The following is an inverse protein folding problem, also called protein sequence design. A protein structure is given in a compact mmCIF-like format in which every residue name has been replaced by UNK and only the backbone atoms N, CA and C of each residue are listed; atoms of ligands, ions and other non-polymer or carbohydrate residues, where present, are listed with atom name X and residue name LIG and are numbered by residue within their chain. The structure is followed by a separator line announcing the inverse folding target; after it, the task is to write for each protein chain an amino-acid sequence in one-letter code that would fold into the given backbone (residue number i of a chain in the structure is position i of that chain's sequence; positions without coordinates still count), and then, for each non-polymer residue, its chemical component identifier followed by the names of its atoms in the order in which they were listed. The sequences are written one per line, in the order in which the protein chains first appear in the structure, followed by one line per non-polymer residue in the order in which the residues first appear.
data_IF_337711779529
#
_entry.id   IF_337711779529
#
_cell.length_a   1.000
_cell.length_b   1.000
_cell.length_c   1.000
_cell.angle_alpha   90.00
_cell.angle_beta   90.00
_cell.angle_gamma   90.00
#
_symmetry.space_group_name_H-M   'P 1'
#
loop_
_entity.id
_entity.type
_entity.pdbx_description
1 polymer ?
#
# COMPACT_ATOMS: atom_id res chain seq x y z
N UNK A 1 12.62 -22.63 -17.23
CA UNK A 1 11.13 -21.62 -16.34
C UNK A 1 10.46 -21.79 -17.34
N UNK A 2 9.69 -22.18 -17.33
CA UNK A 2 8.56 -21.91 -18.58
C UNK A 2 8.08 -20.93 -18.72
N UNK A 3 8.01 -19.86 -19.49
CA UNK A 3 7.55 -18.07 -19.68
C UNK A 3 5.77 -18.35 -19.12
N UNK A 4 5.08 -19.54 -19.05
CA UNK A 4 3.84 -19.46 -18.71
C UNK A 4 4.06 -18.77 -16.77
N UNK A 5 4.96 -19.41 -16.14
CA UNK A 5 5.23 -19.32 -14.85
C UNK A 5 6.16 -17.25 -14.92
N UNK A 6 6.86 -17.29 -15.68
CA UNK A 6 7.33 -15.69 -15.26
C UNK A 6 6.04 -15.01 -15.83
N UNK A 7 5.23 -15.36 -16.43
CA UNK A 7 3.63 -14.16 -16.90
C UNK A 7 2.80 -14.52 -15.41
N UNK A 8 3.07 -15.53 -14.92
CA UNK A 8 1.92 -15.72 -13.77
C UNK A 8 2.95 -14.90 -12.57
N UNK A 9 4.17 -14.87 -12.37
CA UNK A 9 5.06 -14.20 -11.48
C UNK A 9 4.48 -12.75 -11.63
N UNK A 10 4.55 -12.25 -12.86
CA UNK A 10 4.70 -10.51 -13.53
C UNK A 10 3.52 -9.94 -13.08
N UNK A 11 2.41 -11.00 -13.20
CA UNK A 11 1.10 -10.70 -13.22
C UNK A 11 0.47 -10.23 -12.08
N UNK A 12 1.10 -10.80 -10.56
CA UNK A 12 1.25 -9.79 -9.30
C UNK A 12 1.92 -9.39 -8.25
N UNK A 13 1.73 -7.86 -8.11
CA UNK A 13 2.87 -7.20 -7.51
C UNK A 13 3.07 -8.19 -6.09
N UNK A 14 4.46 -8.39 -5.65
CA UNK A 14 4.82 -8.97 -4.30
C UNK A 14 4.20 -8.43 -3.33
N UNK A 15 3.88 -7.21 -3.25
CA UNK A 15 3.37 -6.37 -1.99
C UNK A 15 1.69 -7.32 -2.09
N UNK A 16 0.99 -7.44 -3.05
CA UNK A 16 0.05 -7.93 -3.07
C UNK A 16 -0.15 -9.43 -2.70
N UNK A 17 0.50 -10.13 -2.70
CA UNK A 17 1.01 -11.61 -2.46
C UNK A 17 1.55 -11.68 -1.25
N UNK A 18 2.35 -10.40 -0.11
CA UNK A 18 2.04 -10.57 0.81
C UNK A 18 0.98 -10.28 1.77
N UNK A 19 0.58 -9.32 1.18
CA UNK A 19 -0.35 -8.90 1.89
C UNK A 19 -2.15 -9.55 1.78
N UNK A 20 -2.61 -10.66 0.94
CA UNK A 20 -3.36 -11.94 0.89
C UNK A 20 -2.50 -12.63 2.03
N UNK A 21 -1.22 -13.31 2.24
CA UNK A 21 -0.86 -14.32 2.84
C UNK A 21 -1.19 -13.97 4.38
N UNK A 22 -0.76 -12.42 4.07
CA UNK A 22 -0.86 -11.72 5.78
C UNK A 22 -2.54 -12.12 6.40
N UNK A 23 -3.50 -11.30 5.45
CA UNK A 23 -4.98 -11.42 5.29
C UNK A 23 -5.34 -13.02 5.39
N UNK A 24 -4.86 -14.08 4.73
CA UNK A 24 -5.18 -15.05 5.23
C UNK A 24 -4.78 -15.79 6.34
N UNK A 25 -3.71 -15.99 6.51
CA UNK A 25 -2.74 -16.12 8.20
C UNK A 25 -3.82 -15.87 8.98
N UNK A 26 -4.23 -14.71 8.99
CA UNK A 26 -5.37 -13.95 9.95
C UNK A 26 -6.02 -14.56 10.02
N UNK A 27 -7.04 -14.58 8.98
CA UNK A 27 -8.16 -15.37 9.02
C UNK A 27 -7.73 -16.35 9.98
N UNK A 28 -7.12 -17.50 9.36
CA UNK A 28 -6.83 -19.10 9.88
C UNK A 28 -6.21 -19.43 11.41
N UNK A 29 -4.97 -18.58 11.53
CA UNK A 29 -4.58 -18.75 12.83
C UNK A 29 -5.08 -17.74 14.10
N UNK A 30 -4.79 -16.44 14.16
CA UNK A 30 -6.01 -15.47 14.88
C UNK A 30 -7.47 -16.02 14.59
N UNK A 31 -8.32 -15.64 13.99
CA UNK A 31 -9.53 -15.59 14.09
C UNK A 31 -9.66 -16.79 14.34
N UNK A 32 -9.07 -18.07 13.70
CA UNK A 32 -9.56 -19.43 14.12
C UNK A 32 -10.70 -19.71 12.76
N UNK A 33 -10.90 -19.12 11.38
CA UNK A 33 -11.27 -19.98 10.86
C UNK A 33 -10.74 -20.80 9.44
N UNK A 34 -11.89 -21.51 9.13
CA UNK A 34 -11.63 -22.73 8.60
C UNK A 34 -11.70 -22.20 7.27
N UNK A 35 -10.54 -22.62 6.42
CA UNK A 35 -10.71 -22.84 4.73
C UNK A 35 -10.96 -24.09 4.27
N UNK A 36 -12.05 -24.31 3.34
CA UNK A 36 -13.33 -23.23 2.53
C UNK A 36 -14.01 -22.96 3.49
N UNK A 37 -14.41 -21.96 3.56
CA UNK A 37 -15.29 -20.92 4.37
C UNK A 37 -16.46 -20.61 4.08
N UNK A 38 -17.19 -20.48 5.04
CA UNK A 38 -19.02 -20.14 4.27
C UNK A 38 -19.16 -18.88 4.50
N UNK A 39 -20.22 -18.00 3.49
CA UNK A 39 -20.56 -16.74 3.64
C UNK A 39 -21.12 -16.56 5.30
N UNK A 40 -21.48 -17.22 6.19
CA UNK A 40 -21.64 -16.76 6.99
C UNK A 40 -20.54 -16.38 8.31
N UNK A 41 -19.02 -17.13 8.13
CA UNK A 41 -18.43 -17.61 9.04
C UNK A 41 -17.18 -16.42 8.57
N UNK A 42 -17.35 -15.54 6.87
CA UNK A 42 -16.73 -14.60 6.33
C UNK A 42 -17.51 -13.17 7.08
N UNK A 43 -18.49 -13.29 7.04
CA UNK A 43 -19.49 -12.36 7.53
C UNK A 43 -19.67 -11.91 9.41
N UNK A 44 -19.21 -13.34 9.68
CA UNK A 44 -18.91 -13.00 11.55
C UNK A 44 -17.40 -12.63 11.72
N UNK A 45 -16.46 -12.92 10.83
CA UNK A 45 -15.42 -12.09 11.14
C UNK A 45 -15.39 -10.86 10.68
N UNK A 46 -15.55 -10.23 9.62
CA UNK A 46 -15.98 -9.13 8.78
C UNK A 46 -16.44 -8.27 10.25
N UNK A 47 -17.49 -9.07 10.82
CA UNK A 47 -18.04 -7.95 12.18
C UNK A 47 -17.48 -8.10 12.88
N UNK A 48 -16.93 -8.95 13.20
CA UNK A 48 -15.67 -8.77 14.74
C UNK A 48 -14.62 -7.65 14.57
N UNK A 49 -14.10 -7.41 13.36
CA UNK A 49 -12.76 -6.80 13.13
C UNK A 49 -13.52 -5.06 12.59
N UNK A 50 -15.14 -4.95 12.65
CA UNK A 50 -15.47 -3.97 12.14
C UNK A 50 -15.20 -2.58 12.81
N UNK A 51 -14.83 -2.64 14.54
CA UNK A 51 -15.25 -1.61 15.04
C UNK A 51 -13.35 -1.16 14.97
N UNK A 52 -12.77 -2.05 14.96
CA UNK A 52 -10.81 -2.17 15.10
C UNK A 52 -10.09 -1.86 14.11
N UNK A 53 -10.86 -2.08 12.75
CA UNK A 53 -10.08 -2.19 11.22
C UNK A 53 -10.60 -1.34 10.76
N UNK A 54 -10.18 -0.58 9.50
CA UNK A 54 -10.37 -0.11 8.70
C UNK A 54 -11.12 -0.28 7.31
N UNK A 55 -12.61 0.00 6.89
CA UNK A 55 -13.36 -0.60 6.04
C UNK A 55 -11.95 -1.39 5.06
N UNK A 56 -11.18 -0.48 4.61
CA UNK A 56 -10.26 -0.48 3.42
C UNK A 56 -9.20 -2.42 3.36
N UNK A 57 -9.20 -2.37 4.82
CA UNK A 57 -8.75 -3.41 5.12
C UNK A 57 -9.30 -4.64 5.18
N UNK A 58 -10.45 -4.37 5.82
CA UNK A 58 -11.83 -5.73 5.74
C UNK A 58 -11.54 -6.10 4.43
N UNK A 59 -11.86 -4.97 3.48
CA UNK A 59 -12.01 -5.30 1.70
C UNK A 59 -10.81 -6.14 1.27
N UNK A 60 -9.67 -5.59 1.53
CA UNK A 60 -8.77 -6.02 0.92
C UNK A 60 -8.49 -7.69 2.26
N UNK A 61 -9.21 -8.03 3.44
CA UNK A 61 -8.63 -9.22 3.59
C UNK A 61 -10.56 -9.69 2.96
N UNK A 62 -11.46 -9.72 2.54
CA UNK A 62 -11.68 -10.26 1.97
C UNK A 62 -11.64 -10.34 0.45
N UNK A 63 -10.78 -9.70 0.24
CA UNK A 63 -10.28 -9.90 -1.33
C UNK A 63 -8.79 -11.08 -1.09
N UNK A 64 -8.60 -11.02 -0.51
CA UNK A 64 -7.54 -12.16 -0.38
C UNK A 64 -8.28 -13.59 0.19
N UNK A 65 -9.36 -13.42 0.72
CA UNK A 65 -9.83 -14.77 1.32
C UNK A 65 -10.80 -15.34 -0.49
N UNK A 66 -11.45 -14.39 -0.72
CA UNK A 66 -12.00 -14.43 -2.49
C UNK A 66 -10.77 -14.91 -3.65
N UNK A 67 -9.88 -14.47 -3.49
CA UNK A 67 -8.64 -15.15 -4.02
C UNK A 67 -8.21 -16.49 -4.00
N UNK A 68 -8.12 -16.39 -2.54
CA UNK A 68 -7.48 -18.39 -1.73
C UNK A 68 -8.70 -19.26 -2.21
N UNK A 69 -10.15 -18.82 -2.26
CA UNK A 69 -10.98 -19.98 -2.88
C UNK A 69 -11.07 -20.30 -4.25
N UNK A 70 -10.73 -19.16 -5.48
CA UNK A 70 -10.92 -19.15 -6.60
C UNK A 70 -9.63 -20.03 -7.34
N UNK A 71 -8.61 -19.47 -6.64
CA UNK A 71 -7.41 -20.10 -6.46
C UNK A 71 -7.10 -21.99 -5.94
N UNK A 72 -7.23 -22.10 -5.19
CA UNK A 72 -8.16 -23.36 -4.85
C UNK A 72 -9.50 -23.98 -5.84
N UNK A 73 -10.18 -23.62 -6.31
CA UNK A 73 -11.29 -23.66 -7.16
C UNK A 73 -12.82 -24.31 -6.43
N UNK A 74 -12.63 -23.41 -5.27
CA UNK A 74 -13.43 -23.62 -4.65
C UNK A 74 -14.80 -22.47 -5.12
N UNK A 75 -16.55 -22.90 -5.09
CA UNK A 75 -16.74 -21.52 -4.88
C UNK A 75 -16.24 -20.57 -4.16
N UNK A 76 -16.83 -19.48 -4.44
CA UNK A 76 -16.24 -17.94 -3.46
C UNK A 76 -17.61 -17.46 -2.80
N UNK A 77 -17.46 -17.35 -1.44
CA UNK A 77 -18.49 -17.10 -0.33
C UNK A 77 -18.36 -15.16 -0.46
N UNK A 78 -17.21 -15.17 -0.63
CA UNK A 78 -17.42 -13.46 -1.00
C UNK A 78 -18.47 -12.82 -1.58
N UNK A 79 -18.98 -13.30 -2.48
CA UNK A 79 -19.77 -12.62 -3.42
C UNK A 79 -21.03 -13.07 -2.98
N UNK A 80 -21.49 -13.57 -1.64
CA UNK A 80 -22.70 -13.74 -1.32
C UNK A 80 -23.44 -12.51 -1.15
N UNK A 81 -25.04 -12.01 -1.25
CA UNK A 81 -25.71 -11.53 -0.67
C UNK A 81 -25.28 -10.46 0.97
N UNK A 82 -25.19 -12.07 1.32
CA UNK A 82 -24.86 -11.72 2.77
C UNK A 82 -23.59 -10.62 3.25
N UNK A 83 -22.43 -11.39 2.45
CA UNK A 83 -21.29 -10.77 2.78
C UNK A 83 -21.58 -9.30 2.48
N UNK A 84 -21.73 -9.22 1.50
CA UNK A 84 -22.44 -7.33 0.79
C UNK A 84 -23.14 -6.57 1.82
N UNK A 85 -24.23 -7.59 2.27
CA UNK A 85 -25.12 -6.50 3.26
C UNK A 85 -24.09 -6.23 4.37
N UNK A 86 -23.74 -7.08 4.79
CA UNK A 86 -22.81 -6.92 6.45
C UNK A 86 -21.45 -5.59 6.50
N UNK A 87 -20.62 -5.68 5.09
CA UNK A 87 -19.97 -4.77 4.41
C UNK A 87 -20.85 -3.71 4.66
N UNK A 88 -21.84 -3.33 3.83
CA UNK A 88 -22.48 -2.16 3.68
C UNK A 88 -23.22 -1.93 5.18
N UNK A 89 -23.52 -2.55 6.09
CA UNK A 89 -24.03 -2.22 7.55
C UNK A 89 -22.91 -1.71 8.15
N UNK A 90 -21.72 -2.35 8.08
CA UNK A 90 -20.04 -2.12 8.73
C UNK A 90 -19.65 -0.28 8.31
N UNK A 91 -20.16 -0.28 7.05
CA UNK A 91 -19.90 0.86 6.28
C UNK A 91 -20.58 1.72 6.71
N UNK A 92 -21.57 1.98 7.42
CA UNK A 92 -23.25 2.50 7.86
C UNK A 92 -22.97 3.04 8.98
N UNK A 93 -22.25 1.87 9.93
CA UNK A 93 -22.11 2.05 11.14
C UNK A 93 -20.98 2.90 11.73
N UNK A 94 -19.88 2.47 10.98
CA UNK A 94 -18.15 2.82 11.30
C UNK A 94 -17.69 3.38 10.08
N UNK A 95 -18.52 4.45 9.90
CA UNK A 95 -18.05 5.43 8.80
C UNK A 95 -17.15 6.60 9.22
N UNK A 96 -15.65 6.14 9.62
CA UNK A 96 -14.30 6.95 9.68
C UNK A 96 -13.85 7.69 8.34
N UNK A 97 -13.73 9.03 8.30
CA UNK A 97 -13.30 9.53 7.14
C UNK A 97 -12.06 8.92 6.90
N UNK A 98 -11.14 9.21 5.53
CA UNK A 98 -10.42 8.58 5.42
C UNK A 98 -9.48 9.65 6.22
N UNK A 99 -8.17 9.08 6.74
CA UNK A 99 -7.10 9.81 6.59
C UNK A 99 -6.48 9.92 5.44
N UNK A 100 -6.17 11.72 4.77
CA UNK A 100 -5.51 11.43 3.95
C UNK A 100 -4.47 12.30 4.09
N UNK A 101 -3.46 12.32 3.83
CA UNK A 101 -2.37 12.91 4.34
C UNK A 101 -2.55 14.01 3.71
N UNK A 102 -2.30 15.54 4.39
CA UNK A 102 -2.33 16.98 4.05
C UNK A 102 -1.28 17.15 3.26
N UNK A 103 -1.69 17.87 1.99
CA UNK A 103 -1.03 17.98 0.72
C UNK A 103 -0.13 19.00 1.27
N UNK A 104 1.31 18.41 0.81
CA UNK A 104 2.38 19.28 1.14
C UNK A 104 2.11 20.80 0.24
N UNK A 105 2.17 21.65 1.16
CA UNK A 105 1.84 23.36 0.74
C UNK A 105 3.43 23.83 0.14
N UNK A 106 3.24 24.59 -1.13
CA UNK A 106 4.70 25.45 -1.77
C UNK A 106 4.86 25.88 -0.66
N UNK A 107 4.68 26.79 0.10
CA UNK A 107 5.20 27.59 1.41
C UNK A 107 6.25 26.75 2.30
N UNK A 108 5.63 25.30 2.52
CA UNK A 108 6.67 24.58 3.16
C UNK A 108 7.61 23.78 2.16
N UNK A 109 7.59 23.76 0.91
CA UNK A 109 8.25 22.94 0.37
C UNK A 109 9.35 23.75 0.11
N UNK A 110 8.79 25.17 -0.13
CA UNK A 110 9.79 26.48 -0.03
C UNK A 110 11.52 26.19 1.19
N UNK A 111 10.42 26.30 2.26
CA UNK A 111 11.20 26.05 3.75
C UNK A 111 12.16 24.87 3.98
N UNK A 112 11.09 23.39 3.13
CA UNK A 112 12.45 22.50 3.20
C UNK A 112 13.67 22.62 2.42
N UNK A 113 13.24 23.14 0.59
CA UNK A 113 14.37 23.47 0.25
C UNK A 113 15.74 24.61 0.46
N UNK A 114 15.50 25.33 1.18
CA UNK A 114 16.33 25.93 1.85
C UNK A 114 16.94 25.83 2.74
N UNK A 115 16.08 25.06 3.40
CA UNK A 115 16.95 24.16 4.36
C UNK A 115 17.82 22.99 4.12
N UNK A 116 17.73 22.62 3.14
CA UNK A 116 18.25 21.51 2.66
C UNK A 116 19.36 22.30 1.28
N UNK A 117 19.35 23.27 0.58
CA UNK A 117 20.44 24.09 0.23
C UNK A 117 21.43 24.87 1.22
N UNK A 118 21.23 24.94 2.40
CA UNK A 118 22.23 25.95 3.41
C UNK A 118 22.86 24.49 3.62
N UNK A 119 22.34 23.06 4.00
CA UNK A 119 23.20 22.02 4.64
C UNK A 119 23.87 21.50 3.64
N UNK A 120 23.84 21.18 2.16
CA UNK A 120 24.09 21.37 0.69
C UNK A 120 25.92 22.11 1.38
N UNK A 121 25.35 23.59 1.36
CA UNK A 121 26.53 24.72 1.60
C UNK A 121 27.67 24.58 2.91
N UNK A 122 27.24 24.02 3.73
CA UNK A 122 27.78 24.08 5.10
C UNK A 122 28.36 22.69 4.89
N UNK A 123 27.79 21.34 4.43
CA UNK A 123 28.75 20.24 4.11
C UNK A 123 29.72 20.38 3.41
N UNK A 124 29.73 21.45 2.09
CA UNK A 124 30.50 21.58 1.47
C UNK A 124 31.92 21.95 1.83
N UNK A 125 31.40 23.18 2.60
CA UNK A 125 32.61 23.91 3.60
C UNK A 125 33.18 23.25 4.67
N UNK A 126 32.16 22.43 5.37
CA UNK A 126 32.91 21.09 6.26
C UNK A 126 34.08 20.35 5.49
N UNK A 127 33.73 19.69 4.16
CA UNK A 127 34.29 18.59 3.80
C UNK A 127 33.54 17.52 4.25
N UNK A 128 32.30 17.48 4.61
CA UNK A 128 31.75 16.21 4.99
C UNK A 128 30.67 15.41 4.03
N UNK A 129 31.97 15.18 3.00
CA UNK A 129 31.28 14.24 1.48
C UNK A 129 29.97 13.56 1.83
N UNK A 130 30.11 12.18 2.82
CA UNK A 130 28.59 12.06 3.36
C UNK A 130 27.60 12.91 3.60
N UNK A 131 27.07 13.53 4.27
CA UNK A 131 26.16 14.82 4.58
C UNK A 131 26.01 15.50 3.18
N UNK A 132 26.80 15.83 2.16
CA UNK A 132 26.77 16.63 1.38
C UNK A 132 26.16 15.65 0.48
N UNK A 133 25.93 14.38 0.06
CA UNK A 133 25.26 13.32 -0.82
C UNK A 133 24.28 13.21 -0.39
N UNK A 134 24.27 12.47 1.06
CA UNK A 134 22.68 12.70 1.00
C UNK A 134 21.57 13.62 1.39
N UNK A 135 22.20 15.58 1.80
CA UNK A 135 21.39 16.74 1.75
C UNK A 135 20.92 16.55 0.28
N UNK A 136 21.86 16.88 -1.03
CA UNK A 136 21.76 16.70 -2.47
C UNK A 136 20.54 15.74 -2.59
N UNK A 137 20.56 14.07 -2.34
CA UNK A 137 20.08 13.56 -2.73
C UNK A 137 18.55 13.51 -2.13
N UNK A 138 18.12 13.87 -1.08
CA UNK A 138 17.32 14.28 0.03
C UNK A 138 16.21 15.56 -1.05
N UNK A 139 16.87 16.69 -1.22
CA UNK A 139 16.65 17.57 -2.21
C UNK A 139 15.95 17.37 -3.23
N UNK A 140 16.64 16.67 -4.44
CA UNK A 140 16.55 15.52 -5.68
C UNK A 140 15.15 14.99 -5.44
N UNK A 141 14.71 14.39 -4.66
CA UNK A 141 13.95 13.38 -4.18
C UNK A 141 12.47 14.08 -4.01
N UNK A 142 12.66 15.19 -2.75
CA UNK A 142 11.61 15.97 -2.39
C UNK A 142 11.18 16.56 -3.58
N UNK A 143 12.08 17.47 -4.57
CA UNK A 143 11.77 18.42 -5.33
C UNK A 143 11.02 17.07 -6.56
N UNK A 144 11.71 16.22 -7.19
CA UNK A 144 11.10 15.61 -8.14
C UNK A 144 10.11 14.76 -7.72
N UNK A 145 9.05 14.62 -6.64
CA UNK A 145 8.67 14.06 -5.86
C UNK A 145 7.64 14.78 -6.16
N UNK A 146 7.40 16.00 -5.67
CA UNK A 146 6.74 17.17 -5.56
C UNK A 146 6.33 17.67 -6.89
N UNK A 147 7.28 18.34 -7.53
CA UNK A 147 6.53 18.66 -9.51
C UNK A 147 5.93 17.58 -10.41
N UNK A 148 6.77 16.00 -9.84
CA UNK A 148 6.42 15.50 -10.91
C UNK A 148 5.11 14.84 -10.89
N UNK A 149 5.13 14.67 -9.16
CA UNK A 149 3.45 14.02 -8.34
C UNK A 149 4.16 12.50 -8.54
N UNK A 150 5.14 12.15 -8.41
CA UNK A 150 5.92 10.72 -7.91
C UNK A 150 5.69 10.69 -6.83
N UNK A 151 4.88 8.60 -7.03
CA UNK A 151 4.85 7.94 -5.26
C UNK A 151 6.44 7.55 -5.04
N UNK A 152 6.35 6.98 -3.43
CA UNK A 152 7.57 7.04 -3.18
C UNK A 152 8.06 5.25 -3.93
N UNK A 153 7.33 4.81 -4.62
CA UNK A 153 8.00 3.31 -5.56
C UNK A 153 8.27 4.12 -6.58
N UNK A 154 7.54 4.92 -7.78
CA UNK A 154 8.39 5.49 -8.71
C UNK A 154 9.59 6.48 -8.80
N UNK A 155 9.87 6.94 -7.72
CA UNK A 155 11.06 7.62 -7.14
C UNK A 155 12.01 6.77 -7.05
N UNK A 156 11.73 5.63 -6.14
CA UNK A 156 12.84 4.34 -5.96
C UNK A 156 13.14 3.99 -7.32
N UNK A 157 12.41 3.79 -8.12
CA UNK A 157 12.55 2.85 -9.03
C UNK A 157 12.92 4.05 -10.48
N UNK A 158 13.48 5.63 -10.17
CA UNK A 158 13.82 6.19 -11.59
C UNK A 158 15.10 5.70 -11.79
N UNK A 159 15.54 5.67 -13.19
CA UNK A 159 16.37 5.13 -14.00
C UNK A 159 17.33 6.41 -14.82
N UNK A 160 18.76 6.85 -14.62
CA UNK A 160 18.92 7.84 -15.05
C UNK A 160 19.04 7.65 -16.67
N UNK A 161 18.90 6.23 -17.08
CA UNK A 161 18.73 5.85 -18.52
C UNK A 161 17.46 6.25 -19.30
N UNK A 162 16.32 6.40 -18.70
CA UNK A 162 15.26 6.24 -18.63
C UNK A 162 14.77 8.61 -18.68
N UNK A 163 16.17 8.97 -18.38
CA UNK A 163 15.84 10.48 -18.39
C UNK A 163 16.38 11.45 -19.29
N UNK A 164 15.34 12.28 -19.86
CA UNK A 164 15.35 13.26 -21.12
C UNK A 164 15.29 14.29 -20.42
N UNK A 165 16.52 14.98 -21.09
CA UNK A 165 16.38 16.88 -20.85
C UNK A 165 15.84 17.51 -22.39
N UNK A 166 14.56 17.84 -21.87
CA UNK A 166 13.94 18.76 -23.48
C UNK A 166 14.57 20.01 -23.37
#
# INVERSE_FOLDING_TARGET
MSQLFQYLEAAENANTRRSYASAIRHFEIEWKGLLPSTPDAISRYLAAYAATLAINTLRQRLAALSRWHTDQGFPDPSKSALVRQVLKGIRSVHAVPEKRARPLELAVLQQVDQWLDNAIGNAQQSGDRSALLRHTRNRSLMLLGFWRGFRSDELVNLRVENTEVT
#
